data_IF_021737507289
#
_entry.id   IF_021737507289
#
_cell.length_a   1.000
_cell.length_b   1.000
_cell.length_c   1.000
_cell.angle_alpha   90.00
_cell.angle_beta   90.00
_cell.angle_gamma   90.00
#
_symmetry.space_group_name_H-M   'P 1'
#
loop_
_entity.id
_entity.type
_entity.pdbx_description
1 polymer ?
#
# COMPACT_ATOMS: atom_id res chain seq x y z
N UNK A 1 -33.12 21.66 -23.18
CA UNK A 1 -32.73 21.58 -22.22
C UNK A 1 -31.39 21.20 -21.49
N UNK A 2 -30.34 21.94 -21.19
CA UNK A 2 -29.17 21.24 -20.60
C UNK A 2 -28.98 20.08 -19.75
N UNK A 3 -28.69 18.99 -20.23
CA UNK A 3 -28.13 18.13 -18.39
C UNK A 3 -26.74 17.93 -19.09
N UNK A 4 -25.68 18.52 -18.33
CA UNK A 4 -24.45 18.25 -18.12
C UNK A 4 -24.59 16.95 -16.88
N UNK A 5 -24.49 16.16 -16.89
CA UNK A 5 -23.80 15.42 -15.45
C UNK A 5 -22.19 14.86 -15.28
N UNK A 6 -21.86 16.01 -15.15
CA UNK A 6 -20.17 15.86 -14.63
C UNK A 6 -20.19 15.12 -13.65
N UNK A 7 -20.12 14.19 -13.41
CA UNK A 7 -19.66 13.50 -11.83
C UNK A 7 -18.58 12.64 -12.46
N UNK A 8 -17.45 13.50 -12.35
CA UNK A 8 -15.87 13.55 -11.52
C UNK A 8 -15.72 11.86 -11.14
N UNK A 9 -15.43 10.94 -11.80
CA UNK A 9 -14.55 9.97 -11.17
C UNK A 9 -14.05 10.87 -10.97
N UNK A 10 -13.02 11.54 -9.85
CA UNK A 10 -12.28 11.93 -8.86
C UNK A 10 -11.49 10.41 -9.44
N UNK A 11 -10.40 10.71 -10.23
CA UNK A 11 -8.83 9.48 -10.23
C UNK A 11 -8.24 9.78 -8.93
N UNK A 12 -9.41 9.22 -7.36
CA UNK A 12 -8.82 9.36 -6.16
C UNK A 12 -6.74 8.51 -6.59
N UNK A 13 -6.18 9.46 -6.47
CA UNK A 13 -4.52 9.07 -7.02
C UNK A 13 -4.90 7.98 -5.88
N UNK A 14 -3.94 7.01 -7.05
CA UNK A 14 -3.85 5.37 -6.74
C UNK A 14 -3.37 5.36 -5.55
N UNK A 15 -4.23 4.58 -4.41
CA UNK A 15 -3.54 4.63 -3.14
C UNK A 15 -2.00 4.30 -2.88
N UNK A 16 -1.48 4.56 -2.14
CA UNK A 16 0.11 4.22 -2.14
C UNK A 16 0.35 2.84 -2.64
N UNK A 17 0.67 2.07 -2.72
CA UNK A 17 0.76 0.57 -3.31
C UNK A 17 0.80 -0.07 -2.28
N UNK A 18 0.29 -0.65 -1.15
CA UNK A 18 0.87 -1.30 -0.21
C UNK A 18 1.67 -2.09 -0.67
N UNK A 19 2.43 -2.76 0.72
CA UNK A 19 3.89 -3.36 0.25
C UNK A 19 3.66 -4.97 0.88
N UNK A 20 3.82 -5.81 0.54
CA UNK A 20 4.22 -6.99 1.71
C UNK A 20 5.30 -7.36 2.05
N UNK A 21 5.95 -7.31 2.90
CA UNK A 21 7.41 -7.23 3.57
C UNK A 21 7.65 -8.50 4.18
N UNK A 22 8.17 -9.05 3.64
CA UNK A 22 8.94 -10.76 4.38
C UNK A 22 10.03 -10.42 5.60
N UNK A 23 9.52 -10.61 7.08
CA UNK A 23 11.11 -10.28 7.23
C UNK A 23 11.42 -12.01 7.73
N UNK A 24 12.85 -11.69 9.34
CA UNK A 24 13.17 -12.59 9.14
C UNK A 24 12.35 -14.21 9.78
N UNK A 25 11.51 -13.86 10.36
CA UNK A 25 10.40 -14.19 10.60
C UNK A 25 9.35 -15.37 9.60
N UNK A 26 9.85 -15.12 8.49
CA UNK A 26 9.55 -15.55 7.35
C UNK A 26 7.96 -15.48 7.23
N UNK A 27 7.37 -13.89 7.70
CA UNK A 27 5.82 -14.18 7.88
C UNK A 27 5.82 -12.90 6.75
N UNK A 28 4.75 -12.63 5.81
CA UNK A 28 4.14 -11.83 5.16
C UNK A 28 3.67 -10.90 6.03
N UNK A 29 3.81 -9.60 6.07
CA UNK A 29 3.18 -8.28 6.75
C UNK A 29 2.80 -7.48 5.70
N UNK A 30 1.70 -6.92 5.28
CA UNK A 30 1.39 -5.54 4.88
C UNK A 30 1.58 -4.41 5.58
N UNK A 31 2.81 -3.32 4.57
CA UNK A 31 3.05 -2.42 5.13
C UNK A 31 3.58 -1.49 4.14
N UNK A 32 3.67 -0.10 4.76
CA UNK A 32 4.20 1.43 3.72
C UNK A 32 5.58 1.37 4.36
N UNK A 33 5.96 1.89 2.76
CA UNK A 33 7.94 2.33 3.19
C UNK A 33 7.74 4.02 3.47
N UNK A 34 8.56 4.22 4.21
CA UNK A 34 8.87 5.91 4.53
C UNK A 34 9.97 6.18 3.75
N UNK A 35 9.72 7.10 2.96
CA UNK A 35 10.95 7.32 2.35
C UNK A 35 11.89 8.11 3.45
N UNK A 36 11.10 9.14 3.93
CA UNK A 36 12.18 10.28 4.83
C UNK A 36 12.93 9.14 5.99
N UNK A 37 12.43 8.27 6.43
CA UNK A 37 13.11 7.52 7.09
C UNK A 37 13.57 5.79 6.47
N UNK A 38 13.52 6.10 5.65
CA UNK A 38 13.93 4.99 4.56
C UNK A 38 13.79 3.21 5.48
N UNK A 39 12.31 3.13 6.04
CA UNK A 39 11.56 2.66 7.23
C UNK A 39 10.76 1.66 6.37
N UNK A 40 10.40 0.49 6.97
CA UNK A 40 8.85 0.23 6.56
C UNK A 40 8.45 -0.16 7.65
N UNK A 41 7.14 0.26 7.59
CA UNK A 41 5.85 -0.16 8.90
C UNK A 41 4.82 -0.89 8.74
N UNK A 42 4.70 -1.22 9.98
CA UNK A 42 3.17 -2.44 9.85
C UNK A 42 2.11 -1.46 9.41
N UNK A 43 1.32 -1.89 8.63
CA UNK A 43 -0.21 -1.86 8.53
C UNK A 43 -1.08 -1.55 9.67
N UNK A 44 -0.88 -3.14 10.60
CA UNK A 44 -1.52 -3.25 11.50
C UNK A 44 -1.50 -3.19 12.76
N UNK A 45 -0.29 -2.06 12.61
CA UNK A 45 -0.05 -0.98 14.39
C UNK A 45 1.02 -0.23 14.02
N UNK A 46 1.28 0.07 12.78
CA UNK A 46 2.20 1.29 12.91
C UNK A 46 3.82 1.13 13.21
N UNK A 47 3.75 0.08 13.64
CA UNK A 47 5.63 -0.22 14.32
C UNK A 47 6.10 -0.23 12.97
N UNK A 48 7.78 0.16 13.60
CA UNK A 48 9.12 -0.37 11.99
C UNK A 48 8.78 -1.80 12.31
N UNK A 49 9.13 -2.70 11.06
CA UNK A 49 8.97 -4.00 10.44
C UNK A 49 10.92 -4.10 10.93
N UNK A 50 11.55 -4.17 11.31
CA UNK A 50 13.32 -4.79 11.24
C UNK A 50 13.16 -6.47 10.38
N UNK A 51 14.69 -6.50 10.57
CA UNK A 51 15.11 -7.43 9.78
C UNK A 51 14.15 -7.80 8.33
N UNK A 52 14.03 -6.70 7.71
CA UNK A 52 13.43 -7.04 6.16
C UNK A 52 14.27 -8.01 5.20
N UNK A 53 14.10 -8.82 4.73
CA UNK A 53 14.30 -9.81 3.80
C UNK A 53 14.13 -9.19 2.55
N UNK A 54 12.43 -8.67 1.87
CA UNK A 54 12.20 -8.76 0.58
C UNK A 54 11.35 -7.65 1.09
N UNK A 55 11.32 -6.93 0.10
CA UNK A 55 9.77 -5.88 0.06
C UNK A 55 8.92 -6.29 -1.55
N UNK A 56 7.82 -5.86 -1.59
CA UNK A 56 7.11 -6.01 -2.84
C UNK A 56 5.58 -5.17 -3.11
N UNK A 57 5.51 -4.60 -4.05
CA UNK A 57 3.99 -3.93 -4.09
C UNK A 57 3.05 -5.21 -4.34
N UNK A 58 1.50 -4.90 -3.16
CA UNK A 58 0.40 -5.48 -3.27
C UNK A 58 -0.34 -5.10 -4.80
N UNK A 59 -0.53 -5.74 -5.56
CA UNK A 59 -1.92 -5.11 -6.48
C UNK A 59 -2.71 -6.30 -6.12
N UNK A 60 -3.97 -6.08 -5.40
CA UNK A 60 -5.47 -6.49 -5.44
C UNK A 60 -5.91 -6.80 -6.43
N UNK A 61 -6.16 -7.91 -7.58
CA UNK A 61 -6.76 -8.01 -8.67
C UNK A 61 -8.39 -8.20 -8.37
N UNK A 62 -8.61 -7.15 -8.95
CA UNK A 62 -10.02 -7.20 -8.31
C UNK A 62 -10.59 -7.80 -9.87
N UNK A 63 -11.12 -9.02 -9.91
CA UNK A 63 -11.93 -10.00 -10.49
C UNK A 63 -13.51 -9.71 -10.39
N UNK A 64 -13.81 -8.65 -11.45
CA UNK A 64 -15.39 -8.70 -10.65
C UNK A 64 -15.87 -9.56 -11.56
#
# INVERSE_FOLDING_TARGET
MKHSNDSSRALLPDPPASLIVINADRRPQFAWYDVETEQYYSEADGKVIVDVLAAMPWAALSSH
#
